data_IF_333062867307
#
_entry.id   IF_333062867307
#
_cell.length_a   1.000
_cell.length_b   1.000
_cell.length_c   1.000
_cell.angle_alpha   90.00
_cell.angle_beta   90.00
_cell.angle_gamma   90.00
#
_symmetry.space_group_name_H-M   'P 1'
#
loop_
_entity.id
_entity.type
_entity.pdbx_description
1 polymer ?
#
# COMPACT_ATOMS: atom_id res chain seq x y z
N UNK A 1 14.04 14.58 23.92
CA UNK A 1 12.54 14.52 23.97
C UNK A 1 12.21 14.19 22.25
N UNK A 2 12.95 15.45 21.56
CA UNK A 2 12.98 15.06 19.87
C UNK A 2 13.45 13.61 19.49
N UNK A 3 15.07 13.06 20.16
CA UNK A 3 14.91 12.25 19.60
C UNK A 3 13.99 10.70 20.03
N UNK A 4 13.64 10.97 20.90
CA UNK A 4 12.89 9.58 21.36
C UNK A 4 11.39 9.64 20.53
N UNK A 5 11.08 10.82 20.21
CA UNK A 5 9.70 10.97 19.09
C UNK A 5 10.18 10.26 17.75
N UNK A 6 11.47 10.53 17.53
CA UNK A 6 11.75 9.98 16.09
C UNK A 6 11.62 8.77 16.17
N UNK A 7 12.61 7.99 17.28
CA UNK A 7 12.79 6.81 17.40
C UNK A 7 11.50 6.04 17.48
N UNK A 8 9.99 6.68 18.08
CA UNK A 8 9.02 6.47 17.73
C UNK A 8 8.33 6.21 16.95
N UNK A 9 8.65 6.95 16.21
CA UNK A 9 7.84 7.56 14.52
C UNK A 9 8.05 6.25 13.89
N UNK A 10 9.51 6.05 13.57
CA UNK A 10 10.40 5.34 12.59
C UNK A 10 10.42 4.13 13.50
N UNK A 11 10.14 3.49 14.88
CA UNK A 11 10.21 2.63 14.83
C UNK A 11 8.48 1.66 15.02
N UNK A 12 8.09 2.73 15.67
CA UNK A 12 6.39 2.20 15.14
C UNK A 12 6.08 2.18 14.17
N UNK A 13 6.04 3.28 13.12
CA UNK A 13 5.99 2.79 11.26
C UNK A 13 6.03 1.32 11.24
N UNK A 14 7.89 1.04 11.49
CA UNK A 14 8.37 -0.23 11.16
C UNK A 14 7.80 -1.64 11.35
N UNK A 15 7.33 -1.38 12.74
CA UNK A 15 7.00 -2.51 13.77
C UNK A 15 5.57 -2.73 12.52
N UNK A 16 4.19 -1.55 12.69
CA UNK A 16 3.14 -1.72 11.83
C UNK A 16 3.27 -2.08 10.99
N UNK A 17 4.51 -2.01 9.62
CA UNK A 17 4.25 -2.91 8.45
C UNK A 17 4.78 -4.48 8.67
N UNK A 18 4.64 -5.03 9.98
CA UNK A 18 5.45 -6.04 9.40
C UNK A 18 4.20 -6.92 10.42
N UNK A 19 2.93 -6.20 11.29
CA UNK A 19 2.36 -6.87 12.04
C UNK A 19 0.79 -6.12 11.22
N UNK A 20 0.56 -5.37 10.69
CA UNK A 20 -0.66 -5.05 9.96
C UNK A 20 -0.90 -5.83 8.78
N UNK A 21 -1.55 -6.34 8.50
CA UNK A 21 -2.56 -7.05 6.95
C UNK A 21 -3.16 -5.58 6.40
N UNK A 22 -2.64 -5.45 5.55
CA UNK A 22 -3.41 -4.61 4.83
C UNK A 22 -4.24 -5.63 4.03
N UNK A 23 -5.63 -5.05 3.83
CA UNK A 23 -6.91 -5.86 3.12
C UNK A 23 -6.72 -5.17 1.77
N UNK A 24 -7.37 -6.59 1.39
CA UNK A 24 -7.37 -6.19 -0.48
C UNK A 24 -8.12 -5.30 -0.82
N UNK A 25 -8.06 -4.69 -1.61
CA UNK A 25 -8.90 -3.67 -2.22
C UNK A 25 -10.42 -4.08 -2.92
N UNK A 26 -11.31 -3.72 -1.91
CA UNK A 26 -12.99 -4.06 -2.10
C UNK A 26 -13.90 -3.76 -3.46
N UNK A 27 -12.82 -2.84 -4.14
CA UNK A 27 -13.54 -1.75 -5.36
C UNK A 27 -13.26 -2.98 -6.68
N UNK A 28 -14.22 -3.44 -7.24
CA UNK A 28 -14.06 -4.01 -8.80
C UNK A 28 -13.09 -3.38 -9.90
N UNK A 29 -12.08 -3.62 -10.35
CA UNK A 29 -11.43 -2.97 -10.80
C UNK A 29 -11.83 -3.47 -12.26
N UNK A 30 -12.37 -2.75 -13.19
CA UNK A 30 -13.13 -3.11 -14.46
C UNK A 30 -11.71 -2.80 -15.82
N UNK A 31 -11.46 -4.24 -15.95
CA UNK A 31 -9.60 -4.29 -16.89
C UNK A 31 -10.64 -4.33 -18.36
N UNK A 32 -10.62 -3.04 -18.31
CA UNK A 32 -10.89 -2.64 -20.00
C UNK A 32 -9.85 -3.00 -20.85
N UNK A 33 -9.83 -3.79 -21.69
CA UNK A 33 -8.66 -4.29 -22.69
C UNK A 33 -8.65 -3.22 -23.76
N UNK A 34 -8.18 -1.82 -24.16
CA UNK A 34 -7.96 -1.05 -24.92
C UNK A 34 -8.11 -2.00 -26.05
N UNK A 35 -9.22 -1.05 -27.01
CA UNK A 35 -9.18 -1.24 -28.54
C UNK A 35 -7.99 -1.41 -29.42
N UNK A 36 -7.09 -0.62 -28.90
CA UNK A 36 -6.07 -0.12 -29.92
C UNK A 36 -5.33 -1.30 -29.69
N UNK A 37 -5.08 -1.72 -28.84
CA UNK A 37 -4.49 -3.20 -28.41
C UNK A 37 -4.93 -4.67 -29.08
N UNK A 38 -5.57 -4.84 -29.90
CA UNK A 38 -5.89 -5.57 -30.41
C UNK A 38 -5.14 -5.70 -31.94
N UNK A 39 -4.57 -6.61 -32.57
CA UNK A 39 -4.16 -6.76 -33.88
C UNK A 39 -4.98 -6.69 -35.03
N UNK A 40 -5.24 -6.50 -35.89
CA UNK A 40 -5.81 -6.38 -36.92
C UNK A 40 -5.49 -7.93 -38.02
#
# INVERSE_FOLDING_TARGET
MLLLLVVLLIGGGAVALLFVDIPPPTQKVDKVLPDDRFPR
#
